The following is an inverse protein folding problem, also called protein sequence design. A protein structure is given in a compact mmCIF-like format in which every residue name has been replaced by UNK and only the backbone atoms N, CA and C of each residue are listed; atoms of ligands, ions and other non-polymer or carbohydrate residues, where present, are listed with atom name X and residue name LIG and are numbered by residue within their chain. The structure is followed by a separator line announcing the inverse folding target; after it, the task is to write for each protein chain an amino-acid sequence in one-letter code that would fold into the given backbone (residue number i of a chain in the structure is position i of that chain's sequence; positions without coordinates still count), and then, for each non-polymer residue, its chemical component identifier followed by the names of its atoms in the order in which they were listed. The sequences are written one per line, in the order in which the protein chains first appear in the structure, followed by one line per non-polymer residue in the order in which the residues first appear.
data_IF_363589737786
#
_entry.id   IF_363589737786
#
_cell.length_a   1.000
_cell.length_b   1.000
_cell.length_c   1.000
_cell.angle_alpha   90.00
_cell.angle_beta   90.00
_cell.angle_gamma   90.00
#
_symmetry.space_group_name_H-M   'P 1'
#
loop_
_entity.id
_entity.type
_entity.pdbx_description
1 polymer ?
#
# COMPACT_ATOMS: atom_id res chain seq x y z
N UNK A 1 26.95 -3.33 -9.78
CA UNK A 1 25.38 -3.73 -8.81
C UNK A 1 24.21 -3.43 -9.41
N UNK A 2 23.75 -4.09 -9.54
CA UNK A 2 21.90 -3.89 -9.59
C UNK A 2 21.35 -3.19 -8.67
N UNK A 3 20.56 -2.30 -9.27
CA UNK A 3 19.61 -1.30 -7.92
C UNK A 3 18.39 -2.41 -8.56
N UNK A 4 18.07 -3.25 -7.21
CA UNK A 4 16.69 -3.66 -7.30
C UNK A 4 15.97 -2.80 -6.91
N UNK A 5 14.86 -2.20 -7.74
CA UNK A 5 13.84 -1.82 -7.17
C UNK A 5 12.58 -2.05 -6.36
N UNK A 6 12.14 -2.08 -5.62
CA UNK A 6 10.94 -2.82 -4.74
C UNK A 6 10.16 -1.71 -4.25
N UNK A 7 9.11 -2.71 -5.31
CA UNK A 7 7.45 -1.67 -4.90
C UNK A 7 6.85 -2.57 -4.21
N UNK A 8 5.65 -1.97 -3.82
CA UNK A 8 5.00 -1.86 -2.16
C UNK A 8 3.28 -1.60 -3.01
N UNK A 9 2.88 -2.33 -2.46
CA UNK A 9 1.20 -2.38 -2.16
C UNK A 9 0.36 -2.32 -1.01
N UNK A 10 -0.39 -1.50 -1.07
CA UNK A 10 -0.85 -0.78 0.44
C UNK A 10 -2.66 -1.87 0.17
N UNK A 11 -2.66 -2.12 1.23
CA UNK A 11 -4.58 -2.76 1.64
C UNK A 11 -4.69 -2.48 2.79
N UNK A 12 -6.22 -2.16 2.80
CA UNK A 12 -6.90 -1.44 4.38
C UNK A 12 -8.24 -1.98 4.38
N UNK A 13 -8.66 -1.76 5.60
CA UNK A 13 -10.10 -1.91 5.36
C UNK A 13 -10.73 0.06 5.79
N UNK A 14 -11.84 0.02 4.84
CA UNK A 14 -12.19 1.92 4.99
C UNK A 14 -12.65 1.78 6.35
N UNK A 15 -13.29 3.13 5.97
CA UNK A 15 -14.40 3.86 7.44
C UNK A 15 -15.64 2.90 7.29
N UNK A 16 -15.64 1.98 6.30
CA UNK A 16 -17.35 2.11 6.09
C UNK A 16 -17.02 0.22 6.19
N UNK A 17 -15.87 -0.48 6.68
CA UNK A 17 -15.75 -2.26 6.75
C UNK A 17 -15.48 -2.32 5.25
N UNK A 18 -15.09 -1.51 4.51
CA UNK A 18 -14.60 -2.25 2.95
C UNK A 18 -13.37 -2.37 2.86
N UNK A 19 -13.09 -3.79 2.09
CA UNK A 19 -11.46 -3.99 1.98
C UNK A 19 -11.00 -3.00 0.61
N UNK A 20 -10.05 -2.31 0.89
CA UNK A 20 -9.59 -1.84 -0.13
C UNK A 20 -8.30 -2.19 -0.73
N UNK A 21 -7.40 -2.00 -1.78
CA UNK A 21 -6.43 -1.73 -2.23
C UNK A 21 -5.79 -0.70 -2.89
N UNK A 22 -4.69 -0.58 -2.93
CA UNK A 22 -3.87 0.93 -3.83
C UNK A 22 -4.01 0.80 -5.14
N UNK A 23 -4.47 1.27 -6.18
CA UNK A 23 -4.41 1.21 -7.57
C UNK A 23 -3.50 1.49 -8.07
N UNK A 24 -2.04 1.68 -7.34
CA UNK A 24 -0.96 1.76 -8.25
C UNK A 24 0.19 1.08 -7.15
N UNK A 25 1.27 1.45 -7.19
CA UNK A 25 2.56 0.67 -6.57
C UNK A 25 3.38 1.88 -5.85
N UNK A 26 3.81 2.13 -4.83
CA UNK A 26 4.54 2.80 -4.17
C UNK A 26 6.12 2.14 -3.58
N UNK A 27 6.89 3.53 -3.48
CA UNK A 27 7.97 2.83 -3.26
C UNK A 27 8.07 2.69 -1.84
N UNK A 28 9.11 2.70 -0.91
CA UNK A 28 9.41 2.48 0.59
C UNK A 28 8.77 3.92 1.38
N UNK A 29 9.44 4.66 0.85
CA UNK A 29 9.11 6.17 1.49
C UNK A 29 7.69 6.60 1.09
N UNK A 30 7.22 6.72 -0.16
CA UNK A 30 5.53 6.18 -0.50
C UNK A 30 4.84 6.16 0.40
N UNK A 31 5.25 4.20 0.33
CA UNK A 31 3.91 3.63 0.97
C UNK A 31 4.09 3.59 2.34
N UNK A 32 5.39 4.58 3.11
CA UNK A 32 5.31 4.58 4.47
C UNK A 32 4.40 5.99 5.12
N UNK A 33 4.36 6.79 4.21
CA UNK A 33 3.61 8.31 3.91
C UNK A 33 2.21 8.17 3.54
N UNK A 34 1.75 7.33 2.80
CA UNK A 34 0.83 7.02 2.41
C UNK A 34 -0.24 6.12 3.65
N UNK A 35 0.63 5.07 4.36
CA UNK A 35 0.04 4.33 4.89
C UNK A 35 -0.50 5.35 6.34
N UNK A 36 0.54 6.11 6.63
CA UNK A 36 -0.39 7.89 7.72
C UNK A 36 -0.79 8.33 7.49
N UNK A 37 -1.38 8.33 6.12
CA UNK A 37 -2.91 9.64 5.47
C UNK A 37 -3.67 8.14 5.75
N UNK A 38 -3.55 7.14 5.27
CA UNK A 38 -4.80 6.05 5.55
C UNK A 38 -5.35 5.94 6.81
N UNK A 39 -4.53 5.91 7.58
CA UNK A 39 -4.50 5.69 9.17
C UNK A 39 -5.22 6.83 9.68
N UNK A 40 -4.71 8.08 9.06
CA UNK A 40 -5.15 9.49 9.52
C UNK A 40 -6.52 9.51 9.41
N UNK A 41 -6.84 9.03 7.83
CA UNK A 41 -7.82 9.43 7.92
C UNK A 41 -9.43 8.22 8.25
N UNK A 42 -9.30 7.31 9.01
CA UNK A 42 -9.83 6.75 9.61
C UNK A 42 -9.92 4.89 9.09
N UNK A 43 -8.76 4.45 8.05
CA UNK A 43 -8.42 3.00 7.55
C UNK A 43 -8.06 2.50 8.62
N UNK A 44 -7.99 1.24 9.00
CA UNK A 44 -7.94 0.16 10.09
C UNK A 44 -7.38 -0.76 8.81
N UNK A 45 -6.63 -1.94 9.60
CA UNK A 45 -5.40 -2.83 9.22
C UNK A 45 -4.72 -2.35 8.08
N UNK A 46 -4.26 -1.42 8.00
CA UNK A 46 -3.09 -1.14 6.69
C UNK A 46 -2.29 -1.82 6.91
N UNK A 47 -1.97 -2.49 5.57
CA UNK A 47 -1.36 -3.31 5.26
C UNK A 47 0.34 -2.67 4.06
N UNK A 48 1.46 -2.61 4.54
CA UNK A 48 2.65 -2.73 3.43
C UNK A 48 2.79 -4.01 3.20
N UNK A 49 2.88 -3.97 1.97
CA UNK A 49 3.44 -5.69 1.35
C UNK A 49 4.17 -4.91 -0.02
N UNK A 50 5.35 -6.13 -0.34
CA UNK A 50 6.09 -6.31 -1.11
C UNK A 50 5.18 -6.73 -2.53
N UNK A 51 5.41 -6.04 -3.74
CA UNK A 51 4.87 -6.46 -4.77
C UNK A 51 5.89 -6.80 -5.59
N UNK A 52 5.75 -7.47 -7.12
CA UNK A 52 6.41 -8.17 -8.06
C UNK A 52 6.03 -6.25 -8.77
N UNK A 53 6.87 -6.01 -9.72
CA UNK A 53 6.69 -5.16 -11.02
C UNK A 53 6.20 -5.71 -12.01
N UNK A 54 4.89 -4.50 -11.95
CA UNK A 54 3.71 -4.72 -12.82
C UNK A 54 2.40 -5.88 -12.26
N UNK A 55 2.62 -6.15 -11.15
CA UNK A 55 1.65 -7.08 -10.11
C UNK A 55 0.92 -5.62 -9.53
N UNK A 56 -0.52 -5.50 -9.34
CA UNK A 56 -0.90 -4.76 -8.44
C UNK A 56 -1.67 -5.80 -7.21
N UNK A 57 -1.71 -4.85 -6.23
CA UNK A 57 -2.43 -5.45 -4.77
C UNK A 57 -4.09 -5.85 -5.20
N UNK A 58 -4.17 -7.02 -4.65
CA UNK A 58 -6.01 -7.09 -4.40
C UNK A 58 -6.39 -6.69 -3.05
N UNK A 59 -7.58 -6.50 -2.96
CA UNK A 59 -8.18 -5.95 -1.66
C UNK A 59 -8.15 -7.54 -0.82
#
# INVERSE_FOLDING_TARGET
MPITMQNFALTWTDASGVRRASAVSYDENSASSRKAELEAGGATDVTVAPIRPGELPKP
#
